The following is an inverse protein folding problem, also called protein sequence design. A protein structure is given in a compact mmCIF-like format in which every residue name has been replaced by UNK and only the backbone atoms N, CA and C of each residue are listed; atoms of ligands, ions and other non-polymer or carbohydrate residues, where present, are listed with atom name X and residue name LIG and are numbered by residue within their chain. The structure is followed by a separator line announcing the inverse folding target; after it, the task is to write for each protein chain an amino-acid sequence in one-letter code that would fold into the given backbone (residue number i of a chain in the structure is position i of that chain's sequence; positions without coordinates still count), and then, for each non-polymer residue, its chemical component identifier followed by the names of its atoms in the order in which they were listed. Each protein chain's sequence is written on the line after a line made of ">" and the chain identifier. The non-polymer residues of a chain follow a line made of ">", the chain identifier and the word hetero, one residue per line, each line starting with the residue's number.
data_IF_879712819165
#
_entry.id   IF_879712819165
#
_cell.length_a   1.000
_cell.length_b   1.000
_cell.length_c   1.000
_cell.angle_alpha   90.00
_cell.angle_beta   90.00
_cell.angle_gamma   90.00
#
_symmetry.space_group_name_H-M   'P 1'
#
loop_
_entity.id
_entity.type
_entity.pdbx_description
1 polymer ?
#
# COMPACT_ATOMS: atom_id res chain seq x y z
N UNK A 1 32.85 -2.37 -2.24
CA UNK A 1 32.44 -1.88 -1.07
C UNK A 1 30.93 -1.01 -1.48
N UNK A 2 30.64 -0.39 -2.80
CA UNK A 2 29.37 0.23 -2.85
C UNK A 2 28.50 -0.53 -3.07
N UNK A 3 28.10 -2.27 -3.25
CA UNK A 3 26.98 -3.09 -3.42
C UNK A 3 26.08 -3.13 -2.37
N UNK A 4 26.85 -2.90 -1.05
CA UNK A 4 26.04 -3.58 0.10
C UNK A 4 25.25 -2.03 0.26
N UNK A 5 25.74 -0.75 -0.02
CA UNK A 5 25.40 0.50 0.50
C UNK A 5 23.85 0.78 -0.76
N UNK A 6 24.01 0.64 -1.85
CA UNK A 6 23.04 0.80 -2.88
C UNK A 6 21.96 -0.64 -2.70
N UNK A 7 22.34 -1.67 -2.71
CA UNK A 7 21.21 -2.79 -2.36
C UNK A 7 20.81 -2.13 -1.11
N UNK A 8 20.91 -1.41 0.16
CA UNK A 8 20.12 -0.72 1.49
C UNK A 8 19.68 0.04 0.44
N UNK A 9 20.28 1.07 -0.06
CA UNK A 9 19.23 2.08 -0.32
C UNK A 9 18.41 1.97 -1.61
N UNK A 10 18.24 0.83 -2.93
CA UNK A 10 17.61 -0.04 -3.14
C UNK A 10 16.10 -0.15 -2.43
N UNK A 11 16.24 -1.39 -1.54
CA UNK A 11 15.40 -1.87 -0.57
C UNK A 11 14.45 -0.62 0.20
N UNK A 12 15.29 0.40 1.04
CA UNK A 12 14.54 1.20 1.49
C UNK A 12 13.52 2.17 0.73
N UNK A 13 14.11 1.99 -0.70
CA UNK A 13 13.56 2.88 -1.78
C UNK A 13 12.38 2.49 -1.93
N UNK A 14 12.56 1.44 -2.26
CA UNK A 14 11.15 -0.11 -2.41
C UNK A 14 10.20 -0.08 -1.79
N UNK A 15 10.99 -0.01 -0.32
CA UNK A 15 9.75 -0.13 1.12
C UNK A 15 9.24 1.51 0.91
N UNK A 16 9.60 2.46 0.94
CA UNK A 16 9.07 3.63 1.01
C UNK A 16 7.97 3.66 -0.43
N UNK A 17 8.40 3.56 -1.70
CA UNK A 17 7.62 3.53 -2.45
C UNK A 17 6.00 2.67 -2.33
N UNK A 18 6.74 1.45 -1.66
CA UNK A 18 5.32 0.35 -1.59
C UNK A 18 4.10 1.11 -0.68
N UNK A 19 4.83 1.53 0.44
CA UNK A 19 4.04 2.01 2.15
C UNK A 19 3.62 3.93 1.34
N UNK A 20 4.59 4.64 0.52
CA UNK A 20 3.64 5.64 -0.08
C UNK A 20 2.59 5.11 -1.18
N UNK A 21 2.41 4.70 -2.11
CA UNK A 21 1.47 3.84 -2.69
C UNK A 21 0.31 3.53 -1.90
N UNK A 22 0.80 2.65 -0.90
CA UNK A 22 -0.73 1.88 0.25
C UNK A 22 -1.38 3.15 0.41
N UNK A 23 -0.66 4.35 1.58
CA UNK A 23 -0.68 5.39 2.14
C UNK A 23 -1.90 6.58 1.08
N UNK A 24 -1.62 6.26 -0.35
CA UNK A 24 -2.30 6.96 -1.17
C UNK A 24 -3.85 6.22 -1.31
N UNK A 25 -3.39 5.10 -1.73
CA UNK A 25 -4.79 4.43 -1.66
C UNK A 25 -5.62 4.47 -0.69
N UNK A 26 -5.19 4.38 0.82
CA UNK A 26 -6.11 4.27 1.71
C UNK A 26 -6.56 5.81 1.83
N UNK A 27 -5.73 6.53 2.11
CA UNK A 27 -6.69 7.94 1.85
C UNK A 27 -7.45 8.43 1.11
N UNK A 28 -7.33 8.10 0.07
CA UNK A 28 -8.59 8.66 -1.08
C UNK A 28 -9.54 7.44 -0.67
N UNK A 29 -9.15 6.50 -0.30
CA UNK A 29 -10.71 5.70 0.17
C UNK A 29 -11.55 6.68 1.39
N UNK A 30 -10.29 6.68 2.35
CA UNK A 30 -10.93 7.58 3.58
C UNK A 30 -11.58 8.49 3.38
N UNK A 31 -10.81 9.43 2.43
CA UNK A 31 -11.45 10.66 1.53
C UNK A 31 -13.15 10.79 1.03
N UNK A 32 -13.41 9.36 0.26
CA UNK A 32 -14.87 8.90 -0.19
C UNK A 32 -15.65 8.66 0.72
N UNK A 33 -15.34 8.16 2.15
CA UNK A 33 -15.65 8.24 3.02
C UNK A 33 -16.68 9.06 3.95
N UNK A 34 -15.70 9.93 4.17
CA UNK A 34 -15.12 11.08 5.04
C UNK A 34 -16.51 12.42 4.48
N UNK A 35 -15.83 12.42 3.09
CA UNK A 35 -15.57 13.90 2.66
C UNK A 35 -17.49 14.45 2.45
N UNK A 36 -18.49 13.43 2.99
CA UNK A 36 -19.77 13.75 2.49
C UNK A 36 -20.96 14.80 3.08
N UNK A 37 -20.42 15.89 3.73
CA UNK A 37 -20.90 16.62 5.03
C UNK A 37 -20.54 17.68 4.86
N UNK A 38 -20.62 19.11 5.13
CA UNK A 38 -20.57 20.27 5.43
C UNK A 38 -20.15 20.53 6.86
N UNK A 39 -19.93 19.96 7.25
CA UNK A 39 -19.47 20.53 9.03
C UNK A 39 -18.06 20.70 8.89
N UNK A 40 -17.16 21.54 9.80
CA UNK A 40 -15.88 21.83 9.87
C UNK A 40 -15.06 20.70 10.29
N UNK A 41 -15.58 19.83 11.05
CA UNK A 41 -14.50 18.59 11.52
C UNK A 41 -14.33 17.80 10.18
N UNK A 42 -15.38 18.04 9.54
CA UNK A 42 -15.12 17.11 8.37
C UNK A 42 -14.08 17.59 6.81
N UNK A 43 -14.11 19.01 7.01
CA UNK A 43 -13.32 20.01 6.39
C UNK A 43 -12.07 19.90 6.75
N UNK A 44 -11.41 20.06 7.91
CA UNK A 44 -10.30 19.63 8.42
C UNK A 44 -9.72 17.81 8.29
N UNK A 45 -10.62 16.80 8.30
CA UNK A 45 -10.22 15.79 7.76
C UNK A 45 -9.93 15.82 6.77
N UNK A 46 -10.80 15.95 5.95
CA UNK A 46 -10.95 16.08 3.87
C UNK A 46 -9.22 17.06 3.39
N UNK A 47 -8.76 18.11 4.44
CA UNK A 47 -7.45 18.49 4.45
C UNK A 47 -6.39 18.35 4.47
N UNK A 48 -6.40 17.08 5.31
CA UNK A 48 -5.22 16.39 5.96
C UNK A 48 -5.29 14.83 5.27
N UNK A 49 -5.98 14.49 4.76
CA UNK A 49 -6.09 13.00 4.01
C UNK A 49 -6.22 13.71 2.52
N UNK A 50 -6.56 15.04 2.27
CA UNK A 50 -5.74 15.43 0.67
C UNK A 50 -4.07 15.79 0.99
N UNK A 51 -3.64 16.57 2.28
CA UNK A 51 -2.23 16.72 2.23
C UNK A 51 -1.20 15.26 2.61
N UNK A 52 -1.97 14.56 3.05
CA UNK A 52 -1.39 13.22 2.99
C UNK A 52 -1.39 12.38 1.95
N UNK A 53 -2.36 12.80 0.40
CA UNK A 53 -2.20 12.00 -0.34
C UNK A 53 -0.74 12.86 -1.33
N UNK A 54 -1.54 14.22 -0.97
CA UNK A 54 0.10 15.20 -1.93
C UNK A 54 1.84 14.38 -0.94
N UNK A 55 1.97 14.51 -0.03
CA UNK A 55 2.87 13.99 0.41
C UNK A 55 3.31 12.79 0.55
N UNK A 56 2.61 12.10 0.32
CA UNK A 56 2.86 10.38 -0.10
C UNK A 56 3.20 10.25 -1.56
N UNK A 57 2.73 10.26 -2.50
CA UNK A 57 2.66 10.79 -4.01
C UNK A 57 3.87 10.89 -4.31
N UNK A 58 4.12 12.68 -3.84
CA UNK A 58 5.36 13.14 -3.73
C UNK A 58 6.21 11.99 -3.27
N UNK A 59 6.37 11.29 -2.23
CA UNK A 59 7.26 10.47 -1.71
C UNK A 59 7.61 9.50 -2.44
N UNK A 60 6.43 8.66 -2.68
CA UNK A 60 6.36 7.63 -3.52
C UNK A 60 6.91 7.58 -4.79
N UNK A 61 6.84 8.80 -5.67
CA UNK A 61 7.70 9.05 -6.92
C UNK A 61 9.07 9.50 -6.46
N UNK A 62 9.75 10.06 -5.64
CA UNK A 62 10.97 10.35 -5.60
C UNK A 62 11.65 9.27 -4.96
N UNK A 63 10.99 8.39 -4.23
CA UNK A 63 11.33 6.94 -4.26
C UNK A 63 11.21 5.78 -5.11
N UNK A 64 10.36 6.25 -6.29
CA UNK A 64 10.46 5.43 -7.09
C UNK A 64 11.97 5.51 -8.23
N UNK A 65 11.87 7.02 -8.41
CA UNK A 65 13.35 7.19 -9.53
C UNK A 65 14.74 6.79 -8.81
N UNK A 66 14.81 6.86 -7.09
CA UNK A 66 15.82 6.34 -6.18
C UNK A 66 16.20 5.18 -6.31
N UNK A 67 15.39 4.45 -6.30
CA UNK A 67 14.96 2.87 -6.77
C UNK A 67 15.30 2.43 -8.21
N UNK A 68 14.78 3.24 -8.82
CA UNK A 68 15.43 2.54 -10.29
C UNK A 68 16.92 3.23 -10.62
N UNK A 69 17.09 4.35 -10.05
CA UNK A 69 18.89 5.11 -10.42
C UNK A 69 19.27 3.79 -9.69
N UNK A 70 19.40 3.32 -8.11
CA UNK A 70 20.09 2.51 -7.70
C UNK A 70 20.07 1.21 -8.37
N UNK A 71 18.98 0.86 -8.48
CA UNK A 71 19.00 -0.81 -9.75
C UNK A 71 19.98 -0.56 -10.69
N UNK A 72 19.52 0.78 -11.44
CA UNK A 72 20.71 0.74 -12.98
C UNK A 72 22.19 0.92 -12.33
N UNK A 73 22.73 1.56 -10.97
CA UNK A 73 24.07 1.70 -10.52
C UNK A 73 24.62 0.48 -10.54
N UNK A 74 23.65 -0.47 -9.54
CA UNK A 74 23.74 -1.95 -8.89
C UNK A 74 24.19 -3.04 -10.62
N UNK A 75 23.15 -3.05 -11.62
CA UNK A 75 23.49 -3.68 -12.54
C UNK A 75 24.46 -3.05 -13.96
N UNK A 76 25.04 -1.68 -13.78
CA UNK A 76 26.26 -1.33 -13.95
C UNK A 76 27.26 -1.06 -13.21
N UNK A 77 27.58 -1.91 -12.10
CA UNK A 77 28.69 -2.22 -11.22
C UNK A 77 29.27 -0.14 -11.21
N UNK A 78 28.42 0.51 -11.02
CA UNK A 78 28.88 1.55 -10.98
C UNK A 78 28.29 2.68 -9.93
N UNK A 79 28.90 3.78 -10.08
CA UNK A 79 28.45 4.90 -8.43
C UNK A 79 27.15 5.10 -8.78
N UNK A 80 26.73 6.26 -8.06
CA UNK A 80 25.17 6.69 -8.53
C UNK A 80 25.28 8.09 -9.27
N UNK A 81 26.57 8.59 -8.69
CA UNK A 81 26.59 9.64 -10.16
C UNK A 81 27.17 9.13 -11.56
N UNK A 82 27.51 8.05 -11.74
CA UNK A 82 27.80 7.50 -12.91
C UNK A 82 27.33 7.10 -13.53
N UNK A 83 26.07 6.46 -13.20
CA UNK A 83 25.08 5.51 -13.20
C UNK A 83 23.84 5.67 -14.68
N UNK A 84 24.58 7.34 -14.78
CA UNK A 84 23.82 7.79 -15.83
C UNK A 84 23.00 7.52 -17.53
N UNK A 85 24.63 7.10 -18.17
CA UNK A 85 24.20 5.87 -19.13
C UNK A 85 23.78 4.76 -19.05
N UNK A 86 23.80 3.90 -17.98
CA UNK A 86 23.13 2.82 -17.61
C UNK A 86 21.68 2.86 -17.16
N UNK A 87 21.11 3.97 -16.88
CA UNK A 87 19.64 4.66 -16.49
C UNK A 87 18.54 5.00 -18.02
N UNK A 88 19.65 5.53 -19.13
CA UNK A 88 19.38 5.56 -20.21
C UNK A 88 19.29 4.36 -20.86
N UNK A 89 20.56 3.48 -20.68
CA UNK A 89 20.26 2.19 -21.89
C UNK A 89 19.50 1.15 -21.05
N UNK A 90 18.84 1.33 -20.26
CA UNK A 90 18.07 0.65 -19.33
C UNK A 90 16.53 1.23 -19.97
N UNK A 91 16.16 2.50 -19.74
CA UNK A 91 15.41 3.48 -20.38
C UNK A 91 14.22 3.17 -21.85
N UNK A 92 15.63 2.69 -22.49
CA UNK A 92 15.37 2.79 -24.29
C UNK A 92 15.76 1.46 -24.66
N UNK A 93 16.33 0.67 -24.10
CA UNK A 93 16.61 -0.96 -24.44
C UNK A 93 15.77 -2.47 -23.69
N UNK A 94 15.26 -1.52 -22.72
CA UNK A 94 14.95 -3.00 -21.69
C UNK A 94 13.29 -2.41 -21.82
N UNK A 95 12.81 -3.55 -21.78
CA UNK A 95 10.82 -4.00 -20.72
C UNK A 95 10.94 -3.18 -19.70
N UNK A 96 11.84 -3.30 -18.57
CA UNK A 96 11.30 -2.86 -17.02
C UNK A 96 11.77 -1.40 -17.40
N UNK A 97 12.43 -0.96 -17.88
CA UNK A 97 12.77 0.51 -18.38
C UNK A 97 11.58 1.45 -19.00
N UNK A 98 10.78 0.92 -19.63
CA UNK A 98 9.55 1.45 -20.16
C UNK A 98 8.57 0.70 -19.33
N UNK A 99 8.43 -0.43 -18.61
CA UNK A 99 7.70 -0.27 -17.80
C UNK A 99 7.68 0.61 -16.32
N UNK A 100 8.72 0.96 -16.07
CA UNK A 100 8.81 1.61 -15.01
C UNK A 100 8.74 3.20 -15.31
N UNK A 101 9.12 3.60 -16.97
CA UNK A 101 8.66 5.40 -17.28
C UNK A 101 6.95 4.86 -17.44
N UNK A 102 6.17 4.38 -17.53
CA UNK A 102 5.14 4.56 -17.84
C UNK A 102 4.68 4.07 -16.26
N UNK A 103 5.13 3.79 -15.25
CA UNK A 103 4.64 3.97 -13.70
C UNK A 103 5.25 5.28 -13.81
N UNK A 104 6.11 5.55 -13.50
CA UNK A 104 6.53 7.36 -13.51
C UNK A 104 5.43 8.23 -14.19
N UNK A 105 5.77 8.18 -15.20
CA UNK A 105 4.60 9.08 -15.35
C UNK A 105 2.85 9.07 -15.31
N UNK A 106 2.52 8.30 -15.10
CA UNK A 106 1.04 8.10 -14.52
C UNK A 106 1.41 8.43 -12.70
N UNK A 107 2.55 8.34 -11.98
CA UNK A 107 2.67 8.67 -10.52
C UNK A 107 2.80 10.04 -10.67
N UNK A 108 3.08 10.82 -11.77
CA UNK A 108 3.68 12.08 -12.06
C UNK A 108 2.13 12.47 -11.96
N UNK A 109 1.04 11.92 -13.04
CA UNK A 109 0.08 12.71 -13.21
C UNK A 109 -0.44 12.49 -11.80
N UNK A 110 -0.97 11.34 -10.99
CA UNK A 110 -1.29 11.33 -9.41
C UNK A 110 -0.89 12.47 -8.47
N UNK A 111 0.78 13.15 -8.87
CA UNK A 111 0.92 14.39 -8.22
C UNK A 111 0.50 15.17 -8.53
N UNK A 112 0.44 15.86 -9.52
CA UNK A 112 -0.57 16.75 -9.96
C UNK A 112 -1.52 17.09 -10.16
N UNK A 113 -2.25 16.02 -10.30
CA UNK A 113 -3.81 15.97 -9.93
C UNK A 113 -4.00 16.00 -8.23
N UNK A 114 -3.36 15.48 -7.80
CA UNK A 114 -3.60 15.62 -5.70
C UNK A 114 -2.90 16.92 -5.45
N UNK A 115 -2.42 17.72 -6.20
CA UNK A 115 -2.28 19.17 -5.73
C UNK A 115 -2.90 20.18 -6.35
N UNK A 116 -3.76 19.66 -7.57
CA UNK A 116 -5.04 20.50 -7.60
C UNK A 116 -5.84 20.58 -7.11
N UNK A 117 -6.20 19.31 -6.34
CA UNK A 117 -7.36 18.59 -5.37
C UNK A 117 -7.67 19.76 -4.25
N UNK A 118 -8.73 20.89 -4.35
CA UNK A 118 -9.08 20.88 -2.67
C UNK A 118 -9.23 20.15 -1.68
N UNK A 119 -8.97 20.93 -0.55
CA UNK A 119 -9.31 20.05 0.89
C UNK A 119 -10.86 19.91 0.66
N UNK A 120 -11.98 20.59 0.17
CA UNK A 120 -12.74 20.65 0.31
C UNK A 120 -13.78 20.04 -0.73
N UNK A 121 -12.90 19.79 -1.94
CA UNK A 121 -13.55 18.66 -2.85
C UNK A 121 -14.16 17.35 -2.92
N UNK A 122 -15.30 17.80 -2.70
CA UNK A 122 -16.23 16.14 -2.49
C UNK A 122 -16.30 15.45 -3.43
N UNK A 123 -15.97 15.86 -4.90
CA UNK A 123 -15.91 15.03 -6.12
C UNK A 123 -15.12 13.65 -5.96
N UNK A 124 -15.78 12.67 -6.44
CA UNK A 124 -14.77 10.82 -6.84
C UNK A 124 -13.72 11.30 -7.81
N UNK A 125 -12.39 11.09 -7.06
CA UNK A 125 -11.07 11.69 -7.85
C UNK A 125 -10.99 10.41 -8.88
N UNK A 126 -11.91 10.05 -9.86
CA UNK A 126 -11.80 8.87 -11.11
C UNK A 126 -10.48 9.14 -11.83
N UNK A 127 -9.76 10.07 -12.09
CA UNK A 127 -8.54 10.17 -12.92
C UNK A 127 -7.31 10.16 -11.36
N UNK A 128 -7.29 10.56 -10.46
CA UNK A 128 -6.19 9.67 -9.77
C UNK A 128 -6.28 8.10 -9.35
N UNK A 129 -7.59 7.91 -9.64
CA UNK A 129 -7.91 6.65 -9.41
C UNK A 129 -7.54 5.36 -11.09
N UNK A 130 -7.85 6.02 -11.87
CA UNK A 130 -7.28 5.64 -13.14
C UNK A 130 -5.63 5.30 -13.29
N UNK A 131 -5.30 7.03 -13.08
CA UNK A 131 -3.57 6.91 -12.76
C UNK A 131 -3.24 5.83 -11.67
N UNK A 132 -3.51 5.64 -10.45
CA UNK A 132 -2.98 4.73 -10.05
C UNK A 132 -3.52 3.34 -10.42
N UNK A 133 -3.92 2.74 -11.02
CA UNK A 133 -4.71 1.39 -11.60
C UNK A 133 -3.79 1.48 -12.56
N UNK A 134 -2.87 2.24 -13.67
CA UNK A 134 -2.10 2.45 -14.38
C UNK A 134 -0.98 2.20 -14.38
N UNK A 135 -0.46 2.76 -12.73
CA UNK A 135 0.73 2.78 -11.91
C UNK A 135 0.52 1.32 -11.55
N UNK A 136 -0.12 0.85 -10.97
CA UNK A 136 -0.38 -0.39 -10.55
C UNK A 136 0.45 -1.47 -11.90
N UNK A 137 -0.46 -1.62 -12.52
CA UNK A 137 -0.05 -2.51 -13.96
C UNK A 137 1.02 -2.00 -14.85
N UNK A 138 1.61 -1.37 -14.70
CA UNK A 138 2.78 -0.97 -15.25
C UNK A 138 4.04 -1.24 -14.15
N UNK A 139 3.67 -1.46 -13.55
CA UNK A 139 4.78 -2.15 -12.16
C UNK A 139 4.46 -3.71 -12.26
N UNK A 140 3.08 -4.08 -12.49
CA UNK A 140 3.08 -5.81 -12.46
C UNK A 140 3.71 -6.18 -13.95
N UNK A 141 3.56 -5.41 -15.21
CA UNK A 141 4.21 -5.48 -16.37
C UNK A 141 5.56 -5.43 -16.24
N UNK A 142 6.26 -4.93 -15.03
CA UNK A 142 8.20 -4.89 -15.02
C UNK A 142 8.55 -6.02 -14.59
N UNK A 143 7.82 -6.44 -13.56
CA UNK A 143 8.17 -7.81 -12.37
C UNK A 143 8.37 -9.18 -13.32
N UNK A 144 8.49 -9.97 -13.04
CA UNK A 144 8.86 -11.53 -12.56
C UNK A 144 7.45 -11.80 -13.60
N UNK A 145 6.24 -11.26 -13.43
CA UNK A 145 4.98 -11.95 -13.83
C UNK A 145 5.12 -11.65 -15.19
N UNK A 146 5.86 -10.89 -15.96
CA UNK A 146 6.10 -10.84 -17.12
C UNK A 146 7.03 -12.11 -17.72
N UNK A 147 7.28 -12.56 -17.16
CA UNK A 147 8.47 -13.98 -17.94
C UNK A 147 7.12 -15.10 -18.66
N UNK A 148 6.15 -14.92 -18.34
CA UNK A 148 4.77 -15.34 -18.95
C UNK A 148 3.61 -14.90 -20.29
N UNK A 149 4.62 -13.90 -20.24
CA UNK A 149 3.68 -12.50 -21.58
C UNK A 149 3.45 -11.73 -21.10
N UNK A 150 3.25 -10.42 -21.77
CA UNK A 150 2.58 -8.86 -21.41
C UNK A 150 1.17 -9.29 -21.62
N UNK A 151 0.31 -8.14 -20.42
CA UNK A 151 -0.89 -8.46 -19.99
C UNK A 151 -1.63 -10.04 -19.70
N UNK A 152 -0.43 -11.25 -19.60
CA UNK A 152 -1.40 -12.69 -19.30
C UNK A 152 -2.00 -12.56 -17.65
N UNK A 153 -2.30 -13.64 -17.80
CA UNK A 153 -3.48 -13.86 -16.54
C UNK A 153 -2.51 -14.04 -15.30
N UNK A 154 -1.04 -14.02 -14.87
CA UNK A 154 -0.10 -13.28 -14.25
C UNK A 154 0.13 -11.81 -14.10
N UNK A 155 0.06 -10.96 -14.82
CA UNK A 155 0.19 -10.12 -14.74
C UNK A 155 -1.16 -9.31 -14.04
N UNK A 156 -2.21 -9.53 -14.13
CA UNK A 156 -3.63 -9.51 -13.95
C UNK A 156 -3.81 -9.79 -12.10
N UNK A 157 -3.36 -10.99 -12.54
CA UNK A 157 -3.14 -11.61 -10.63
C UNK A 157 -2.46 -10.73 -9.65
N UNK A 158 -1.05 -10.55 -10.43
CA UNK A 158 -0.30 -8.91 -9.55
C UNK A 158 -1.06 -8.13 -9.21
N UNK A 159 -1.15 -7.53 -10.29
CA UNK A 159 -2.36 -6.24 -10.33
C UNK A 159 -3.20 -6.45 -9.30
N UNK A 160 -4.00 -7.31 -9.34
CA UNK A 160 -5.14 -7.03 -8.68
C UNK A 160 -4.46 -7.45 -7.04
N UNK A 161 -3.57 -8.25 -6.87
CA UNK A 161 -3.08 -8.44 -5.48
C UNK A 161 -2.23 -7.16 -5.00
N UNK A 162 -1.22 -6.49 -6.07
CA UNK A 162 -0.77 -4.92 -5.72
C UNK A 162 -2.20 -4.35 -5.19
N UNK A 163 -3.47 -3.84 -6.02
CA UNK A 163 -3.99 -2.98 -5.65
C UNK A 163 -4.57 -3.77 -4.26
N UNK A 164 -5.16 -4.78 -3.77
CA UNK A 164 -5.48 -5.23 -2.83
C UNK A 164 -4.79 -5.16 -1.06
N UNK A 165 -3.67 -5.35 -1.77
CA UNK A 165 -2.62 -5.12 -0.48
C UNK A 165 -2.49 -3.70 0.07
N UNK A 166 -2.19 -2.54 -1.12
CA UNK A 166 -2.35 -1.39 -1.34
C UNK A 166 -3.72 -0.75 -0.20
N UNK A 167 -4.83 -1.51 -0.81
CA UNK A 167 -5.82 -0.73 -0.05
C UNK A 167 -6.10 -1.14 1.61
N UNK A 168 -5.68 -2.87 1.80
CA UNK A 168 -5.59 -3.15 3.10
C UNK A 168 -5.02 -2.30 3.94
N UNK A 169 -3.78 -2.34 3.41
CA UNK A 169 -2.63 -1.96 4.46
C UNK A 169 -2.80 -0.15 4.24
N UNK A 170 -3.17 0.70 3.26
CA UNK A 170 -3.51 1.78 3.23
C UNK A 170 -4.73 2.02 4.57
N UNK A 171 -5.60 1.35 4.06
CA UNK A 171 -6.58 1.60 5.32
C UNK A 171 -6.39 1.58 6.88
N UNK A 172 -5.51 0.86 6.44
CA UNK A 172 -5.20 0.35 8.26
C UNK A 172 -4.13 1.52 8.99
N UNK A 173 -3.25 2.07 8.01
CA UNK A 173 -2.10 3.14 8.56
C UNK A 173 -2.94 4.46 8.52
N UNK A 174 -3.72 5.09 7.13
CA UNK A 174 -4.05 6.21 7.34
C UNK A 174 -5.35 6.06 8.11
N UNK A 175 -5.85 5.34 8.44
CA UNK A 175 -7.16 5.26 9.88
C UNK A 175 -6.17 5.54 11.10
N UNK A 176 -5.30 4.28 10.99
CA UNK A 176 -4.56 4.65 12.55
C UNK A 176 -3.83 6.08 12.91
N UNK A 177 -3.45 6.69 11.67
CA UNK A 177 -2.58 7.54 11.96
C UNK A 177 -3.39 8.83 11.63
N UNK A 178 -4.13 9.40 10.63
CA UNK A 178 -4.72 9.78 10.34
C UNK A 178 -5.83 10.44 10.63
N UNK A 179 -6.80 9.59 10.51
CA UNK A 179 -8.47 9.70 10.90
C UNK A 179 -8.70 9.49 12.54
N UNK A 180 -7.86 7.75 12.98
CA UNK A 180 -8.86 7.70 14.26
C UNK A 180 -8.20 8.40 15.32
N UNK A 181 -7.27 9.72 15.22
CA UNK A 181 -7.19 10.98 16.23
C UNK A 181 -7.74 11.99 16.22
N UNK A 182 -8.69 12.20 15.11
CA UNK A 182 -9.96 12.76 14.69
C UNK A 182 -11.23 12.36 15.32
N UNK A 183 -11.11 10.83 15.15
CA UNK A 183 -12.69 10.00 15.73
C UNK A 183 -12.77 10.57 16.86
N UNK A 184 -11.79 10.51 17.66
CA UNK A 184 -11.86 10.56 19.13
C UNK A 184 -12.29 12.28 19.36
N UNK A 185 -11.85 13.49 18.57
CA UNK A 185 -12.22 14.52 19.23
C UNK A 185 -13.72 14.93 17.98
N UNK A 186 -14.20 13.58 17.41
CA UNK A 186 -15.37 14.53 16.70
C UNK A 186 -16.39 14.21 17.27
N UNK A 187 -17.58 15.92 17.24
CA UNK A 187 -18.36 16.09 17.87
C UNK A 187 -19.74 14.99 17.58
N UNK A 188 -20.63 15.02 18.79
CA UNK A 188 -21.84 13.63 18.35
C UNK A 188 -22.76 13.86 17.10
N UNK A 189 -22.84 15.21 16.64
CA UNK A 189 -23.64 15.00 15.73
C UNK A 189 -22.81 14.18 14.27
N UNK A 190 -21.55 13.64 14.27
CA UNK A 190 -20.65 13.15 13.22
C UNK A 190 -20.63 11.48 14.12
N UNK A 191 -21.17 11.06 14.77
CA UNK A 191 -21.12 9.78 15.18
C UNK A 191 -21.78 8.70 14.12
N UNK A 192 -22.61 9.01 13.36
CA UNK A 192 -23.46 7.79 12.24
C UNK A 192 -22.18 8.07 11.23
N UNK A 193 -21.68 9.08 10.96
CA UNK A 193 -19.95 9.09 10.10
C UNK A 193 -19.52 8.51 10.23
N UNK A 194 -18.93 9.02 11.55
CA UNK A 194 -17.87 7.85 12.09
C UNK A 194 -18.07 6.07 12.21
N UNK A 195 -19.39 5.92 12.44
CA UNK A 195 -19.84 4.53 12.26
C UNK A 195 -20.01 4.03 10.92
N UNK A 196 -20.50 4.48 10.29
CA UNK A 196 -20.46 4.02 8.50
C UNK A 196 -18.95 4.14 8.30
N UNK A 197 -17.98 4.95 8.14
CA UNK A 197 -16.73 4.85 8.02
C UNK A 197 -15.97 3.68 8.56
N UNK A 198 -15.92 3.23 9.79
CA UNK A 198 -15.06 2.20 10.47
C UNK A 198 -16.51 1.10 9.90
N UNK A 199 -17.27 1.17 9.45
CA UNK A 199 -18.17 -0.25 8.68
C UNK A 199 -17.17 -0.58 7.32
N UNK A 200 -17.50 0.71 6.78
CA UNK A 200 -16.59 0.77 5.20
C UNK A 200 -14.96 0.36 4.87
N UNK A 201 -14.35 0.75 6.34
CA UNK A 201 -13.00 0.15 6.55
C UNK A 201 -12.89 -1.45 6.82
N UNK A 202 -13.98 -1.79 7.53
CA UNK A 202 -13.80 -3.43 8.15
C UNK A 202 -14.39 -4.08 6.80
N UNK A 203 -15.16 -3.94 6.13
CA UNK A 203 -15.94 -4.11 4.52
C UNK A 203 -15.05 -4.51 3.59
N UNK A 204 -14.32 -3.20 3.48
CA UNK A 204 -13.53 -3.17 2.33
C UNK A 204 -11.81 -3.65 2.81
N UNK A 205 -11.57 -4.02 4.00
CA UNK A 205 -10.04 -4.35 4.51
C UNK A 205 -10.34 -6.29 4.32
N UNK A 206 -11.86 -6.49 4.65
CA UNK A 206 -11.91 -7.81 4.50
C UNK A 206 -12.11 -8.20 2.90
N UNK A 207 -13.27 -7.54 2.03
CA UNK A 207 -13.04 -8.17 0.53
C UNK A 207 -11.20 -7.98 -0.21
N UNK A 208 -10.44 -7.25 1.14
CA UNK A 208 -8.95 -7.07 0.19
C UNK A 208 -8.19 -8.37 0.52
N UNK A 209 -9.03 -8.56 1.40
CA UNK A 209 -8.09 -10.29 2.51
C UNK A 209 -8.71 -10.75 1.79
N UNK A 210 -9.67 -11.25 1.46
CA UNK A 210 -9.83 -12.43 0.57
C UNK A 210 -9.70 -12.42 -1.27
N UNK A 211 -9.45 -11.10 -1.38
CA UNK A 211 -8.62 -11.11 -3.13
C UNK A 211 -7.16 -11.35 -2.73
N UNK A 212 -6.49 -10.59 -1.55
CA UNK A 212 -5.37 -11.63 -1.07
C UNK A 212 -4.81 -12.87 -1.02
N UNK A 213 -5.71 -13.53 -0.32
CA UNK A 213 -5.49 -14.91 -0.28
C UNK A 213 -5.95 -15.85 -1.50
N UNK A 214 -6.90 -15.20 -2.17
CA UNK A 214 -6.87 -15.81 -3.78
C UNK A 214 -5.70 -15.36 -4.36
N UNK A 215 -5.08 -14.28 -4.79
CA UNK A 215 -4.29 -13.75 -5.70
C UNK A 215 -2.57 -14.28 -5.08
N UNK A 216 -2.62 -14.30 -3.93
CA UNK A 216 -1.51 -15.32 -3.16
C UNK A 216 -1.36 -16.36 -3.05
N UNK A 217 -2.32 -17.41 -2.98
CA UNK A 217 -2.15 -18.83 -3.40
C UNK A 217 -2.15 -18.90 -4.51
N UNK A 218 -2.66 -18.27 -5.65
CA UNK A 218 -2.65 -18.26 -6.84
C UNK A 218 -0.80 -18.30 -7.30
N UNK A 219 -0.47 -16.98 -6.80
CA UNK A 219 1.25 -16.70 -7.14
C UNK A 219 2.05 -17.60 -6.28
N UNK A 220 1.63 -17.99 -5.24
CA UNK A 220 2.53 -19.26 -4.59
C UNK A 220 2.64 -20.33 -5.15
N UNK A 221 1.31 -21.09 -6.03
CA UNK A 221 1.06 -22.35 -6.17
C UNK A 221 2.43 -22.42 -7.72
N UNK A 222 2.15 -20.85 -8.35
CA UNK A 222 3.08 -20.93 -9.93
C UNK A 222 4.29 -20.73 -9.25
N UNK A 223 4.66 -20.08 -8.06
CA UNK A 223 6.13 -19.73 -8.43
C UNK A 223 6.79 -20.98 -7.55
N UNK A 224 6.19 -21.87 -7.22
CA UNK A 224 6.85 -23.03 -6.54
C UNK A 224 6.80 -23.87 -6.83
N UNK A 225 7.87 -24.19 -8.36
CA UNK A 225 8.04 -25.57 -9.39
C UNK A 225 8.35 -26.79 -8.16
N UNK A 226 9.09 -26.82 -7.06
CA UNK A 226 9.07 -27.64 -5.74
C UNK A 226 9.40 -27.47 -4.50
N UNK A 227 7.96 -28.32 -4.36
CA UNK A 227 7.88 -28.00 -2.28
C UNK A 227 8.76 -28.11 -1.55
N UNK A 228 10.04 -28.82 -1.82
CA UNK A 228 11.41 -29.25 -1.50
C UNK A 228 11.95 -27.70 -1.21
N UNK A 229 12.13 -26.66 -1.96
CA UNK A 229 12.80 -25.44 -2.14
C UNK A 229 12.43 -24.37 -1.21
N UNK A 230 11.13 -24.38 -0.84
CA UNK A 230 10.36 -23.37 0.14
C UNK A 230 11.22 -23.35 1.70
N UNK A 231 11.63 -24.63 2.19
CA UNK A 231 12.01 -24.99 3.57
C UNK A 231 13.33 -25.02 3.32
N UNK A 232 14.27 -24.88 2.29
CA UNK A 232 15.41 -25.18 2.07
C UNK A 232 15.89 -23.97 1.22
N UNK A 233 15.43 -23.06 0.41
CA UNK A 233 15.94 -21.58 0.39
C UNK A 233 15.72 -20.36 0.88
N UNK A 234 16.68 -19.81 1.00
CA UNK A 234 16.46 -18.27 1.78
C UNK A 234 15.46 -17.32 1.38
N UNK A 235 14.59 -17.64 -0.33
CA UNK A 235 13.81 -16.71 -0.75
C UNK A 235 12.73 -17.53 0.00
N UNK A 236 12.29 -18.68 0.06
CA UNK A 236 11.07 -19.81 0.25
C UNK A 236 10.85 -19.26 2.04
N UNK A 237 12.14 -19.31 2.80
CA UNK A 237 11.96 -18.77 4.34
C UNK A 237 11.82 -17.53 4.44
N UNK A 238 11.83 -16.85 3.63
CA UNK A 238 11.34 -14.91 3.44
C UNK A 238 10.26 -15.08 3.05
N UNK A 239 9.46 -16.09 1.90
CA UNK A 239 8.22 -16.02 1.69
C UNK A 239 7.66 -16.29 3.12
N UNK A 240 7.61 -17.69 3.68
CA UNK A 240 6.69 -18.34 4.55
C UNK A 240 6.85 -17.05 5.62
N UNK A 241 8.06 -16.49 6.24
CA UNK A 241 7.69 -15.52 6.93
C UNK A 241 6.34 -13.86 6.65
N UNK A 242 6.66 -14.07 5.44
CA UNK A 242 5.63 -13.11 4.31
C UNK A 242 4.12 -13.70 4.82
N UNK A 243 4.21 -14.80 4.56
CA UNK A 243 2.80 -15.42 4.94
C UNK A 243 2.18 -15.63 6.55
N UNK A 244 3.38 -15.85 7.28
CA UNK A 244 3.21 -15.78 8.63
C UNK A 244 2.65 -14.37 9.38
N UNK A 245 3.64 -13.44 8.61
CA UNK A 245 2.68 -11.92 9.18
C UNK A 245 1.42 -11.75 8.69
N UNK A 246 1.30 -11.78 7.41
CA UNK A 246 0.06 -11.73 6.67
C UNK A 246 -1.17 -12.63 8.10
N UNK A 247 -0.92 -13.25 7.92
CA UNK A 247 -2.37 -14.41 8.74
C UNK A 247 -2.32 -13.82 10.09
N UNK A 248 -0.78 -13.26 10.70
CA UNK A 248 -0.71 -12.71 12.14
C UNK A 248 -1.58 -11.49 12.06
N UNK A 249 -1.59 -10.47 10.71
CA UNK A 249 -2.43 -9.21 10.68
C UNK A 249 -3.44 -9.73 10.35
N UNK A 250 -4.17 -10.42 9.75
CA UNK A 250 -5.01 -11.21 9.20
C UNK A 250 -5.81 -11.43 10.58
N UNK A 251 -5.66 -11.93 11.77
CA UNK A 251 -6.34 -12.53 12.94
C UNK A 251 -6.36 -11.41 13.71
N UNK A 252 -5.21 -10.51 14.13
CA UNK A 252 -5.99 -8.75 14.29
C UNK A 252 -6.86 -8.44 13.95
N UNK A 253 -7.09 -7.97 12.54
CA UNK A 253 -7.94 -7.14 11.67
C UNK A 253 -9.23 -7.84 12.24
N UNK A 254 -9.29 -9.45 12.35
CA UNK A 254 -10.57 -10.55 12.68
C UNK A 254 -10.83 -9.85 13.72
N UNK A 255 -9.91 -9.94 15.19
CA UNK A 255 -10.26 -9.85 16.33
C UNK A 255 -11.18 -8.46 16.75
N UNK A 256 -10.41 -7.44 15.66
CA UNK A 256 -11.19 -6.30 15.55
C UNK A 256 -12.36 -5.75 15.23
N UNK A 257 -12.37 -6.51 14.36
CA UNK A 257 -14.15 -6.65 13.61
C UNK A 257 -14.91 -7.66 14.33
N UNK A 258 -14.32 -8.56 15.20
CA UNK A 258 -15.52 -9.32 15.71
C UNK A 258 -15.60 -9.05 17.20
N UNK A 259 -14.97 -8.20 17.98
CA UNK A 259 -14.78 -8.14 19.24
C UNK A 259 -14.83 -6.72 19.93
N UNK A 260 -13.98 -5.77 19.05
CA UNK A 260 -13.92 -4.65 19.01
C UNK A 260 -14.99 -3.74 18.52
N UNK A 261 -15.40 -3.82 17.19
CA UNK A 261 -16.07 -3.05 16.39
C UNK A 261 -17.95 -3.29 16.82
N UNK A 262 -18.35 -4.68 17.12
CA UNK A 262 -19.53 -4.55 17.65
C UNK A 262 -19.96 -3.87 19.23
N UNK A 263 -18.63 -3.59 19.69
CA UNK A 263 -18.86 -2.71 20.98
C UNK A 263 -18.91 -1.38 20.86
N UNK A 264 -18.35 -1.18 19.67
CA UNK A 264 -17.78 0.27 19.39
C UNK A 264 -19.15 1.11 18.46
N UNK A 265 -19.49 0.11 17.66
CA UNK A 265 -20.88 0.45 16.94
C UNK A 265 -22.04 0.43 17.43
N UNK A 266 -22.07 -0.21 18.85
CA UNK A 266 -23.72 -0.68 19.79
C UNK A 266 -23.15 0.62 20.19
N UNK A 267 -22.00 1.62 20.90
CA UNK A 267 -22.08 2.76 21.66
C UNK A 267 -22.27 4.00 20.52
N UNK A 268 -21.96 3.88 19.37
CA UNK A 268 -21.73 5.05 18.05
C UNK A 268 -22.98 5.10 17.83
N UNK A 269 -24.28 4.10 17.63
CA UNK A 269 -25.28 3.97 17.23
C UNK A 269 -26.56 4.63 19.20
N UNK A 270 -25.87 5.02 19.72
CA UNK A 270 -26.52 5.52 21.29
C UNK A 270 -26.30 6.82 21.48
N UNK A 271 -27.14 7.97 21.04
CA UNK A 271 -26.56 9.17 21.77
C UNK A 271 -26.41 9.41 23.09
N UNK A 272 -27.44 8.20 23.83
CA UNK A 272 -27.30 8.78 25.15
C UNK A 272 -26.16 8.58 26.09
N UNK A 273 -25.20 7.96 25.36
CA UNK A 273 -23.93 7.56 26.07
C UNK A 273 -22.58 8.62 25.97
N UNK A 274 -21.60 9.13 26.91
CA UNK A 274 -20.82 9.95 26.74
C UNK A 274 -19.78 9.35 25.65
N UNK A 275 -19.29 9.68 25.44
CA UNK A 275 -17.98 9.91 24.08
C UNK A 275 -17.24 8.47 24.74
N UNK A 276 -17.47 7.61 23.56
CA UNK A 276 -16.87 6.01 23.59
C UNK A 276 -15.14 6.08 23.90
N UNK A 277 -14.35 7.00 24.52
CA UNK A 277 -13.40 6.92 24.54
C UNK A 277 -12.63 5.85 24.87
N UNK A 278 -12.70 4.75 25.80
CA UNK A 278 -12.48 3.09 25.81
C UNK A 278 -12.51 2.35 25.03
N UNK A 279 -13.89 2.25 24.09
CA UNK A 279 -13.73 0.87 23.24
C UNK A 279 -13.02 2.04 22.09
N UNK A 280 -13.05 3.11 21.81
CA UNK A 280 -12.18 3.33 20.84
C UNK A 280 -10.62 3.69 21.21
N UNK A 281 -10.17 3.40 21.93
CA UNK A 281 -8.61 3.21 21.93
C UNK A 281 -8.17 2.09 21.82
N UNK A 282 -9.32 1.05 22.33
CA UNK A 282 -8.87 -0.19 22.32
C UNK A 282 -8.47 -0.69 20.60
N UNK A 283 -9.60 -0.15 20.35
CA UNK A 283 -9.80 -0.68 18.82
C UNK A 283 -8.70 -0.09 17.87
N UNK A 284 -8.17 1.24 18.42
CA UNK A 284 -7.11 2.44 18.03
C UNK A 284 -5.57 1.45 18.54
N UNK A 285 -5.52 0.82 19.39
CA UNK A 285 -4.12 0.04 19.74
C UNK A 285 -4.34 -1.07 19.26
N UNK A 286 -5.49 -1.98 19.04
CA UNK A 286 -5.13 -3.39 17.48
C UNK A 286 -4.79 -2.94 16.39
N UNK A 287 -5.61 -1.82 15.90
CA UNK A 287 -4.98 -1.17 14.73
C UNK A 287 -3.47 -0.43 14.53
N UNK A 288 -2.60 0.18 15.83
CA UNK A 288 -1.99 0.02 15.71
C UNK A 288 -0.87 -0.79 15.38
N UNK A 289 -0.57 -2.18 16.52
CA UNK A 289 -0.59 -2.85 16.02
C UNK A 289 -0.13 -3.72 14.92
N UNK A 290 -1.89 -3.83 14.41
CA UNK A 290 -1.67 -4.34 13.11
C UNK A 290 -1.05 -3.34 12.18
N UNK A 291 -0.96 -2.18 11.89
CA UNK A 291 -0.40 -1.11 11.48
C UNK A 291 1.17 -1.69 11.25
N UNK A 292 2.12 -1.99 12.22
CA UNK A 292 3.44 -2.03 12.53
C UNK A 292 3.53 -3.30 11.79
N UNK A 293 2.96 -4.36 12.19
CA UNK A 293 2.89 -5.92 11.57
C UNK A 293 2.67 -5.93 9.81
N UNK A 294 1.97 -5.45 9.36
CA UNK A 294 1.28 -5.16 7.67
C UNK A 294 3.21 -3.66 7.08
N UNK A 295 3.35 -2.77 7.88
CA UNK A 295 4.75 -2.35 7.94
C UNK A 295 5.55 -2.94 7.51
N UNK A 296 5.88 -4.22 8.66
CA UNK A 296 7.17 -5.39 8.28
C UNK A 296 6.21 -6.02 7.09
N UNK A 297 5.64 -6.43 6.80
CA UNK A 297 4.78 -7.36 5.11
C UNK A 297 5.73 -7.02 4.63
N UNK A 298 5.46 -5.22 4.00
CA UNK A 298 5.63 -4.74 3.16
C UNK A 298 7.35 -4.60 3.44
N UNK A 299 7.98 -4.43 4.32
CA UNK A 299 9.46 -4.67 4.49
C UNK A 299 10.00 -5.77 3.71
N UNK A 300 9.21 -7.11 4.36
CA UNK A 300 9.64 -8.31 3.99
C UNK A 300 9.46 -8.18 2.17
N UNK A 301 8.41 -7.78 1.84
CA UNK A 301 7.62 -7.95 0.41
C UNK A 301 8.86 -7.25 -0.35
N UNK A 302 9.82 -5.85 -0.12
CA UNK A 302 10.47 -5.67 -0.40
C UNK A 302 11.65 -6.43 -0.80
N UNK A 303 11.96 -6.61 0.61
CA UNK A 303 13.58 -7.29 0.12
C UNK A 303 13.45 -8.63 -0.54
N UNK A 304 12.26 -9.36 -1.01
CA UNK A 304 11.89 -10.28 -1.97
C UNK A 304 12.17 -9.60 -2.95
N UNK A 305 11.53 -8.81 -3.45
CA UNK A 305 11.76 -7.72 -4.72
C UNK A 305 13.52 -7.52 -5.20
N UNK A 306 13.57 -7.02 -3.92
CA UNK A 306 15.33 -7.12 -4.34
C UNK A 306 16.12 -8.07 -4.31
N UNK A 307 15.82 -9.25 -3.60
CA UNK A 307 16.69 -10.58 -3.40
C UNK A 307 16.96 -11.22 -5.17
N UNK A 308 17.76 -11.92 -5.26
CA UNK A 308 18.07 -12.60 -7.03
C UNK A 308 17.11 -13.76 -6.92
N UNK A 309 16.41 -13.83 -7.95
CA UNK A 309 15.77 -15.15 -7.84
C UNK A 309 16.52 -16.29 -7.79
N UNK A 310 15.46 -17.42 -7.06
CA UNK A 310 16.27 -18.56 -6.76
C UNK A 310 16.49 -19.79 -8.46
N UNK A 311 17.66 -20.14 -8.37
CA UNK A 311 18.21 -20.74 -9.29
C UNK A 311 19.41 -19.65 -10.43
N UNK A 312 19.50 -18.49 -10.36
CA UNK A 312 20.73 -17.89 -10.73
C UNK A 312 22.15 -17.63 -9.57
N UNK A 313 22.89 -19.35 -9.40
CA UNK A 313 24.05 -19.22 -9.12
C UNK A 313 24.51 -20.03 -9.87
#
# INVERSE_FOLDING_TARGET
>A
MNDGFLGILRLIAVAIQNVGFAVIVGALLSSQWLARGDSTWQADVGRRLVLTVRMASTLALLASVLSFWAHCALMSESTLLEAGPAVWSMLVGTGFGHAWLVAAVFMVCVVVLALLRSGSDGSFPTGIWLALAAVALARSNGGHPVDSGLFSLPVWVDWLHLLAISAWVGLVLVTTYVVMPRLLDAPGSERQTSASFVQSLSDTSTYALVILFSTGAYNGWRGVSTPANLWTSTYGQILLLKFVLVLVAAALGGHNRFFEMPTLMSTLKNPAQEVPTVPLRRFSTVLHVESLILLGVLMVAAVLVSSPLPGTT
#
